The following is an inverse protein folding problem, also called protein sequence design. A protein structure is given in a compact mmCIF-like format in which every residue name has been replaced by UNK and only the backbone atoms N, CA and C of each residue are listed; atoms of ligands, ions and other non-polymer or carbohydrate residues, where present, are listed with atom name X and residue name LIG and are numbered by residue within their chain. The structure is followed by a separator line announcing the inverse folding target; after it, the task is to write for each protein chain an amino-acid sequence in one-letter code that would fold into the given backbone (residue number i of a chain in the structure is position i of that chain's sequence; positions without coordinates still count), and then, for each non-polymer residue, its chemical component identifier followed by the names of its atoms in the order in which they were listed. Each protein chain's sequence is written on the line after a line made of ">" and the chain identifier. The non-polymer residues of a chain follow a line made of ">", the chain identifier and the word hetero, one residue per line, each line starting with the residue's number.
data_IF_601326165538
#
_entry.id   IF_601326165538
#
_cell.length_a   1.000
_cell.length_b   1.000
_cell.length_c   1.000
_cell.angle_alpha   90.00
_cell.angle_beta   90.00
_cell.angle_gamma   90.00
#
_symmetry.space_group_name_H-M   'P 1'
#
loop_
_entity.id
_entity.type
_entity.pdbx_description
1 polymer ?
#
# COMPACT_ATOMS: atom_id res chain seq x y z
N UNK A 1 -10.24 -10.51 10.06
CA UNK A 1 -9.03 -10.83 9.34
C UNK A 1 -8.26 -9.42 9.17
N UNK A 2 -6.72 -9.12 9.29
CA UNK A 2 -6.84 -7.82 8.50
C UNK A 2 -6.23 -7.89 7.27
N UNK A 3 -5.93 -6.40 6.51
CA UNK A 3 -5.85 -6.43 5.74
C UNK A 3 -4.71 -5.07 5.29
N UNK A 4 -3.82 -5.68 4.09
CA UNK A 4 -2.90 -3.91 4.43
C UNK A 4 -3.30 -3.40 2.62
N UNK A 5 -3.50 -2.48 2.42
CA UNK A 5 -3.39 -1.56 1.00
C UNK A 5 -2.04 -0.95 0.44
N UNK A 6 -1.47 -1.07 -0.65
CA UNK A 6 -0.43 -0.40 -1.44
C UNK A 6 -1.16 0.31 -2.28
N UNK A 7 -0.44 1.30 -2.73
CA UNK A 7 -0.85 2.57 -3.23
C UNK A 7 0.69 3.08 -3.88
N UNK A 8 0.29 3.29 -5.42
CA UNK A 8 2.06 3.21 -5.82
C UNK A 8 1.86 4.52 -6.99
N UNK A 9 2.64 5.58 -7.19
CA UNK A 9 2.03 6.60 -7.91
C UNK A 9 3.90 6.74 -8.65
N UNK A 10 3.71 7.26 -10.47
CA UNK A 10 5.35 7.41 -10.58
C UNK A 10 5.87 8.99 -10.86
N UNK A 11 5.08 9.72 -10.60
CA UNK A 11 4.88 11.18 -10.36
C UNK A 11 4.37 11.56 -8.95
N UNK A 12 5.08 12.72 -8.34
CA UNK A 12 4.48 13.41 -7.43
C UNK A 12 2.88 14.30 -7.34
N UNK A 13 3.15 14.39 -8.69
CA UNK A 13 1.73 15.51 -9.39
C UNK A 13 0.67 14.58 -9.46
N UNK A 14 0.92 13.60 -9.76
CA UNK A 14 -0.49 12.73 -9.33
C UNK A 14 -1.23 12.41 -8.19
N UNK A 15 -0.46 12.47 -6.92
CA UNK A 15 -0.80 12.84 -5.66
C UNK A 15 -2.31 13.90 -5.67
N UNK A 16 -2.20 15.17 -6.23
CA UNK A 16 -2.99 15.95 -6.06
C UNK A 16 -4.18 15.45 -7.16
N UNK A 17 -4.26 14.34 -8.12
CA UNK A 17 -5.70 14.11 -8.17
C UNK A 17 -6.51 12.76 -7.76
N UNK A 18 -7.47 13.17 -8.33
CA UNK A 18 -8.63 12.02 -8.12
C UNK A 18 -8.09 10.77 -7.73
N UNK A 19 -7.22 10.42 -8.81
CA UNK A 19 -6.99 8.89 -8.74
C UNK A 19 -6.14 8.67 -7.04
N UNK A 20 -6.20 8.85 -6.40
CA UNK A 20 -5.52 8.65 -5.17
C UNK A 20 -6.75 8.05 -4.62
N UNK A 21 -7.66 9.55 -4.42
CA UNK A 21 -8.33 8.86 -3.45
C UNK A 21 -9.59 8.05 -4.13
N UNK A 22 -9.73 7.40 -5.20
CA UNK A 22 -10.43 6.53 -6.02
C UNK A 22 -9.71 5.27 -5.22
N UNK A 23 -8.38 5.06 -5.42
CA UNK A 23 -7.73 4.11 -4.70
C UNK A 23 -7.83 3.59 -3.56
N UNK A 24 -7.76 4.49 -2.84
CA UNK A 24 -8.06 4.43 -1.47
C UNK A 24 -9.59 4.09 -1.14
N UNK A 25 -11.06 4.42 -1.74
CA UNK A 25 -12.31 4.03 -1.56
C UNK A 25 -12.32 2.83 -1.71
N UNK A 26 -11.74 2.40 -2.78
CA UNK A 26 -11.55 1.09 -3.62
C UNK A 26 -11.40 0.09 -2.93
N UNK A 27 -10.06 0.46 -2.16
CA UNK A 27 -10.06 -0.46 -1.17
C UNK A 27 -10.12 -0.73 0.29
N UNK A 28 -10.67 0.43 0.23
CA UNK A 28 -11.75 0.05 1.61
C UNK A 28 -13.28 -0.23 1.14
N UNK A 29 -13.66 -0.21 0.17
CA UNK A 29 -14.72 -0.60 -0.39
C UNK A 29 -14.90 -2.23 -0.31
N UNK A 30 -13.48 -2.79 -0.93
CA UNK A 30 -13.16 -4.34 -0.62
C UNK A 30 -12.57 -5.00 -0.07
N UNK A 31 -12.23 -4.38 1.04
CA UNK A 31 -11.74 -4.83 2.48
C UNK A 31 -13.43 -4.72 3.54
N UNK A 32 -14.36 -3.84 3.09
CA UNK A 32 -15.70 -4.28 3.39
C UNK A 32 -16.63 -5.14 3.28
N UNK A 33 -16.67 -5.43 1.81
CA UNK A 33 -16.87 -6.72 1.15
C UNK A 33 -16.69 -7.91 1.50
N UNK A 34 -15.24 -8.31 2.00
CA UNK A 34 -14.32 -9.31 2.10
C UNK A 34 -14.42 -9.56 3.72
N UNK A 35 -15.27 -8.66 4.83
CA UNK A 35 -15.25 -8.51 5.84
C UNK A 35 -13.30 -8.39 6.57
N UNK A 36 -12.71 -7.83 5.96
CA UNK A 36 -11.27 -7.05 6.22
C UNK A 36 -11.56 -5.92 6.80
N UNK A 37 -10.19 -5.94 7.86
CA UNK A 37 -9.62 -4.84 8.12
C UNK A 37 -8.57 -3.95 7.51
N UNK A 38 -9.08 -3.04 6.81
CA UNK A 38 -7.98 -2.40 6.70
C UNK A 38 -6.86 -1.89 7.73
N UNK A 39 -5.36 -2.22 8.10
CA UNK A 39 -4.93 -1.70 8.69
C UNK A 39 -4.29 -0.62 8.07
N UNK A 40 -4.27 0.47 8.70
CA UNK A 40 -3.61 1.60 8.31
C UNK A 40 -2.62 2.30 9.41
N UNK A 41 -2.07 1.42 10.10
CA UNK A 41 -0.92 1.96 10.85
C UNK A 41 0.66 1.77 9.77
N UNK A 42 0.23 1.09 8.83
CA UNK A 42 1.56 1.07 7.72
C UNK A 42 1.24 1.86 6.37
N UNK A 43 2.10 2.82 6.62
CA UNK A 43 2.03 4.16 5.84
C UNK A 43 2.88 3.00 3.95
N UNK A 44 1.78 2.17 3.70
CA UNK A 44 2.32 1.53 2.40
C UNK A 44 1.85 2.23 1.42
N UNK A 45 2.59 3.62 0.84
CA UNK A 45 2.36 4.71 -0.05
C UNK A 45 3.63 5.01 -0.79
N UNK A 46 4.08 4.48 -1.85
CA UNK A 46 4.95 5.12 -2.77
C UNK A 46 4.64 6.13 -4.18
N UNK A 47 5.31 7.19 -3.13
CA UNK A 47 5.41 8.03 -4.50
C UNK A 47 6.56 8.64 -5.38
N UNK A 48 6.40 8.73 -6.60
CA UNK A 48 7.84 8.83 -7.44
C UNK A 48 8.48 7.67 -7.55
N UNK A 49 7.86 6.55 -7.36
CA UNK A 49 8.71 5.39 -7.56
C UNK A 49 8.13 4.80 -8.70
N UNK A 50 9.41 4.90 -9.98
CA UNK A 50 8.83 4.01 -11.24
C UNK A 50 8.83 2.30 -10.98
N UNK A 51 7.79 2.15 -11.22
CA UNK A 51 7.81 0.43 -11.58
C UNK A 51 9.10 -0.22 -12.48
N UNK A 52 9.37 0.51 -13.26
CA UNK A 52 10.46 0.20 -14.27
C UNK A 52 11.90 0.14 -13.88
N UNK A 53 12.37 0.25 -12.75
CA UNK A 53 13.62 0.51 -12.15
C UNK A 53 13.24 -1.18 -10.87
N UNK A 54 11.86 -1.39 -10.24
CA UNK A 54 11.73 -1.71 -9.15
C UNK A 54 12.13 -1.65 -8.05
N UNK A 55 12.75 -0.33 -7.66
CA UNK A 55 13.31 -0.01 -6.84
C UNK A 55 12.12 0.27 -5.34
N UNK A 56 10.46 0.11 -5.62
CA UNK A 56 9.87 -0.23 -4.76
C UNK A 56 9.56 -1.33 -3.69
N UNK A 57 10.64 -2.23 -4.17
CA UNK A 57 10.50 -3.73 -4.10
C UNK A 57 11.76 -3.73 -2.87
N UNK A 58 12.76 -2.44 -2.98
CA UNK A 58 13.61 -2.30 -2.00
C UNK A 58 13.88 -0.96 -0.85
N UNK A 59 13.34 -0.31 -1.25
CA UNK A 59 13.05 1.26 -0.83
C UNK A 59 12.18 1.79 -0.23
N UNK A 60 11.00 1.09 -1.25
CA UNK A 60 9.97 1.35 -1.54
C UNK A 60 8.71 0.85 0.23
N UNK A 61 7.79 1.61 0.19
CA UNK A 61 6.96 1.29 1.27
C UNK A 61 6.62 -0.40 1.30
N UNK A 62 6.40 -0.79 0.34
CA UNK A 62 6.23 -2.46 -0.42
C UNK A 62 7.62 -2.95 0.16
N UNK A 63 9.16 -2.54 0.39
CA UNK A 63 10.04 -3.35 0.98
C UNK A 63 10.14 -3.21 2.49
N UNK A 64 9.71 -2.14 2.99
CA UNK A 64 9.32 -2.18 4.37
C UNK A 64 8.49 -3.05 5.00
N UNK A 65 7.27 -3.23 3.99
CA UNK A 65 6.36 -4.44 4.26
C UNK A 65 6.81 -6.01 4.16
N UNK A 66 7.55 -6.16 3.52
CA UNK A 66 8.03 -7.37 3.40
C UNK A 66 8.97 -7.64 4.80
N UNK A 67 9.75 -6.80 4.87
CA UNK A 67 10.60 -7.32 6.09
C UNK A 67 9.40 -6.96 7.20
N UNK A 68 8.54 -6.26 7.52
CA UNK A 68 7.94 -6.15 8.76
C UNK A 68 6.73 -7.61 8.61
N UNK A 69 7.04 -8.44 7.68
CA UNK A 69 6.24 -9.86 7.22
C UNK A 69 7.47 -11.04 7.66
N UNK A 70 8.88 -10.50 7.22
CA UNK A 70 9.75 -11.60 7.52
C UNK A 70 10.25 -10.95 9.07
N UNK A 71 9.99 -10.39 9.76
CA UNK A 71 10.16 -9.83 11.07
C UNK A 71 8.92 -10.04 11.88
N UNK A 72 8.34 -11.34 11.85
CA UNK A 72 6.45 -11.52 12.20
C UNK A 72 5.98 -10.53 12.79
N UNK A 73 6.29 -9.16 12.24
CA UNK A 73 5.13 -7.48 13.01
C UNK A 73 4.39 -7.62 12.38
N UNK A 74 3.84 -8.46 11.02
CA UNK A 74 2.64 -8.40 10.32
C UNK A 74 2.52 -9.82 10.70
N UNK A 75 0.60 -9.75 11.60
CA UNK A 75 0.03 -11.01 11.89
C UNK A 75 -0.26 -12.21 10.31
N UNK A 76 -0.29 -13.29 10.66
CA UNK A 76 -0.34 -14.14 9.55
C UNK A 76 -1.76 -14.14 9.47
N UNK A 77 -2.36 -14.43 8.08
CA UNK A 77 -3.75 -14.29 7.86
C UNK A 77 -4.16 -15.80 8.34
#
# INVERSE_FOLDING_TARGET
>A
MKAYSYIRFSSPEQRKGDSMRRQIAASEQYAQQHNLTLDNTLRMTDEGLSAFHGMHRTKGALGVFLKLVEQNKVVQG
#
